data_IF_578411477254
#
_entry.id   IF_578411477254
#
_cell.length_a   1.000
_cell.length_b   1.000
_cell.length_c   1.000
_cell.angle_alpha   90.00
_cell.angle_beta   90.00
_cell.angle_gamma   90.00
#
_symmetry.space_group_name_H-M   'P 1'
#
loop_
_entity.id
_entity.type
_entity.pdbx_description
1 polymer ?
#
# COMPACT_ATOMS: atom_id res chain seq x y z
N UNK A 1 17.79 2.62 15.28
CA UNK A 1 17.11 3.34 13.96
C UNK A 1 17.80 3.29 12.95
N UNK A 2 19.14 4.09 12.81
CA UNK A 2 19.79 3.74 12.08
C UNK A 2 20.91 2.66 11.28
N UNK A 3 21.02 1.56 12.79
CA UNK A 3 21.42 0.14 11.45
C UNK A 3 20.53 -0.47 11.41
N UNK A 4 18.99 -0.25 12.36
CA UNK A 4 17.86 -1.31 11.30
C UNK A 4 17.42 -0.78 10.11
N UNK A 5 17.69 0.56 9.71
CA UNK A 5 17.64 0.80 8.60
C UNK A 5 18.84 0.53 7.52
N UNK A 6 19.77 0.62 7.86
CA UNK A 6 21.03 0.45 7.01
C UNK A 6 20.30 -1.23 6.91
N UNK A 7 20.28 -2.24 7.39
CA UNK A 7 19.94 -3.56 7.40
C UNK A 7 18.62 -4.17 6.57
N UNK A 8 17.69 -3.22 7.01
CA UNK A 8 16.18 -3.38 6.16
C UNK A 8 17.14 -2.80 4.31
N UNK A 9 17.17 -1.49 4.22
CA UNK A 9 18.14 -1.39 2.99
C UNK A 9 18.66 -2.33 2.38
N UNK A 10 19.29 -3.05 2.86
CA UNK A 10 20.36 -4.19 2.36
C UNK A 10 20.06 -5.08 2.07
N UNK A 11 18.98 -5.62 3.12
CA UNK A 11 17.98 -7.04 2.93
C UNK A 11 17.01 -7.07 1.87
N UNK A 12 15.98 -6.02 1.56
CA UNK A 12 15.40 -5.58 0.62
C UNK A 12 15.48 -4.97 -0.21
N UNK A 13 17.40 -4.94 -0.48
CA UNK A 13 17.64 -3.94 -1.74
C UNK A 13 16.81 -2.50 -2.08
N UNK A 14 16.26 -1.77 -0.86
CA UNK A 14 15.91 -0.96 -1.14
C UNK A 14 16.39 0.04 -2.10
N UNK A 15 15.67 0.97 -3.00
CA UNK A 15 16.76 2.10 -3.93
C UNK A 15 16.97 3.33 -2.97
N UNK A 16 17.97 4.23 -3.20
CA UNK A 16 18.53 5.34 -2.55
C UNK A 16 17.22 6.92 -2.02
N UNK A 17 16.48 6.55 -3.13
CA UNK A 17 15.15 7.59 -3.51
C UNK A 17 13.82 7.41 -2.43
N UNK A 18 14.03 6.05 -1.28
CA UNK A 18 13.49 5.67 -0.85
C UNK A 18 13.61 6.13 0.83
N UNK A 19 12.24 6.63 1.31
CA UNK A 19 12.07 6.72 3.04
C UNK A 19 12.05 5.36 3.29
N UNK A 20 12.15 5.05 5.08
CA UNK A 20 11.86 3.77 6.07
C UNK A 20 11.48 4.63 7.05
N UNK A 21 10.07 4.45 6.94
CA UNK A 21 9.29 5.33 8.46
C UNK A 21 8.84 3.58 9.46
N UNK A 22 8.80 3.47 10.79
CA UNK A 22 8.69 2.89 11.80
C UNK A 22 7.11 4.10 12.62
N UNK A 23 6.47 3.64 12.41
CA UNK A 23 5.05 4.09 12.46
C UNK A 23 3.87 3.31 13.41
N UNK A 24 3.08 3.99 14.69
CA UNK A 24 2.64 3.80 15.07
C UNK A 24 1.13 3.01 14.60
N UNK A 25 0.15 2.25 15.56
CA UNK A 25 -1.41 1.48 15.12
C UNK A 25 -0.99 0.80 13.69
N UNK A 26 0.29 -0.08 13.85
CA UNK A 26 0.36 -1.01 12.61
C UNK A 26 0.15 -0.76 11.14
N UNK A 27 -0.46 -2.02 10.49
CA UNK A 27 -0.63 -2.01 9.39
C UNK A 27 -1.91 -0.89 8.93
N UNK A 28 -3.22 -1.35 9.96
CA UNK A 28 -4.48 -0.70 9.99
C UNK A 28 -4.55 0.57 10.19
N UNK A 29 -3.96 0.91 10.75
CA UNK A 29 -3.49 2.48 10.31
C UNK A 29 -3.06 3.10 9.24
N UNK A 30 -2.39 2.47 8.17
CA UNK A 30 -2.03 2.99 6.70
C UNK A 30 -3.11 3.04 6.46
N UNK A 31 -4.46 2.31 6.47
CA UNK A 31 -5.51 2.90 5.73
C UNK A 31 -6.24 4.11 6.04
N UNK A 32 -5.72 4.78 6.69
CA UNK A 32 -6.05 6.12 6.93
C UNK A 32 -4.98 7.11 6.59
N UNK A 33 -3.82 6.62 7.16
CA UNK A 33 -2.42 7.80 7.18
C UNK A 33 -2.08 7.87 5.84
N UNK A 34 -2.01 7.16 4.34
CA UNK A 34 -1.86 6.82 2.92
C UNK A 34 -2.95 7.71 2.34
N UNK A 35 -4.09 7.58 2.37
CA UNK A 35 -4.72 8.48 2.03
C UNK A 35 -4.59 10.02 2.29
N UNK A 36 -4.46 10.44 3.65
CA UNK A 36 -4.62 11.63 4.20
C UNK A 36 -3.63 11.73 3.67
N UNK A 37 -2.25 11.27 3.38
CA UNK A 37 -1.00 11.69 3.27
C UNK A 37 -0.84 12.18 1.67
N UNK A 38 -1.62 10.90 0.64
CA UNK A 38 -1.03 10.96 -1.02
C UNK A 38 -2.62 11.11 -1.56
N UNK A 39 -3.52 11.18 -1.00
CA UNK A 39 -4.91 11.33 -1.89
C UNK A 39 -4.86 12.13 -2.92
N UNK A 40 -4.26 13.92 -2.16
CA UNK A 40 -4.07 14.97 -2.94
C UNK A 40 -3.17 15.38 -3.82
N UNK A 41 -2.21 14.55 -4.16
CA UNK A 41 -1.62 13.88 -4.83
C UNK A 41 -2.20 14.55 -6.56
N UNK A 42 -3.36 13.82 -6.91
CA UNK A 42 -4.13 14.50 -8.13
C UNK A 42 -5.21 15.26 -7.07
N UNK A 43 -5.57 16.54 -7.70
CA UNK A 43 -6.71 17.60 -7.48
C UNK A 43 -8.46 16.62 -7.34
N UNK A 44 -8.67 15.31 -8.25
CA UNK A 44 -9.25 14.59 -8.36
C UNK A 44 -9.76 13.88 -7.07
N UNK A 45 -8.46 13.58 -6.08
CA UNK A 45 -8.84 12.95 -4.49
C UNK A 45 -9.50 11.72 -4.97
N UNK A 46 -8.59 10.98 -6.13
CA UNK A 46 -8.98 9.76 -6.35
C UNK A 46 -8.17 8.37 -6.22
N UNK A 47 -8.88 7.76 -5.71
CA UNK A 47 -7.58 6.09 -5.39
C UNK A 47 -8.24 5.07 -5.98
N UNK A 48 -7.90 4.29 -6.71
CA UNK A 48 -8.17 2.93 -7.68
C UNK A 48 -7.78 1.75 -6.26
N UNK A 49 -8.81 0.71 -5.97
CA UNK A 49 -8.53 -0.46 -5.02
C UNK A 49 -8.74 -1.22 -6.26
N UNK A 50 -8.38 -2.93 -6.05
CA UNK A 50 -8.17 -4.47 -5.88
C UNK A 50 -8.97 -5.02 -4.87
N UNK A 51 -9.65 -5.43 -5.19
CA UNK A 51 -10.53 -5.91 -3.63
C UNK A 51 -10.52 -7.64 -3.85
N UNK A 52 -9.07 -8.20 -3.45
CA UNK A 52 -8.84 -9.69 -3.48
C UNK A 52 -9.04 -10.11 -2.12
N UNK A 53 -9.74 -9.19 -1.13
CA UNK A 53 -10.39 -9.85 0.20
C UNK A 53 -10.68 -8.82 1.52
N UNK A 54 -10.45 -9.19 2.58
CA UNK A 54 -11.25 -8.51 3.73
C UNK A 54 -10.56 -7.06 3.83
N UNK A 55 -9.06 -7.04 3.97
CA UNK A 55 -7.86 -6.01 4.04
C UNK A 55 -8.49 -4.63 3.26
N UNK A 56 -8.05 -5.99 1.85
CA UNK A 56 -8.70 -4.48 0.63
C UNK A 56 -9.62 -3.94 0.49
N UNK A 57 -11.20 -4.41 0.43
CA UNK A 57 -12.27 -4.09 1.14
C UNK A 57 -12.19 -2.64 2.61
N UNK A 58 -11.90 -2.90 3.30
CA UNK A 58 -11.42 -2.02 4.57
C UNK A 58 -10.84 -0.99 3.96
N UNK A 59 -9.22 -1.22 2.99
CA UNK A 59 -8.69 -0.11 2.72
C UNK A 59 -9.26 1.04 2.36
N UNK A 60 -10.50 0.15 0.82
CA UNK A 60 -10.97 0.94 0.36
C UNK A 60 -12.05 1.91 1.17
N UNK A 61 -12.68 1.20 1.81
CA UNK A 61 -13.94 1.78 2.62
C UNK A 61 -13.66 3.17 3.39
N UNK A 62 -11.70 2.55 4.17
CA UNK A 62 -11.28 4.00 4.96
C UNK A 62 -10.92 4.99 4.21
N UNK A 63 -10.40 4.95 2.83
CA UNK A 63 -9.84 6.10 2.00
C UNK A 63 -11.27 6.89 1.65
N UNK A 64 -12.39 5.97 1.23
CA UNK A 64 -13.60 7.02 0.45
C UNK A 64 -14.08 7.71 2.23
N UNK A 65 -13.66 8.09 3.21
CA UNK A 65 -13.51 9.47 4.19
C UNK A 65 -12.99 10.57 3.16
N UNK A 66 -12.32 10.62 2.84
CA UNK A 66 -10.82 11.81 2.62
C UNK A 66 -10.82 11.78 1.07
N UNK A 67 -11.13 10.61 0.00
CA UNK A 67 -11.91 11.25 -1.24
C UNK A 67 -12.48 10.17 -1.51
N UNK A 68 -12.12 9.84 -3.03
CA UNK A 68 -13.18 9.17 -4.19
C UNK A 68 -12.48 7.53 -3.90
N UNK A 69 -12.91 7.04 -3.56
CA UNK A 69 -12.41 5.50 -3.66
C UNK A 69 -12.79 4.64 -4.54
N UNK A 70 -11.85 4.35 -5.91
CA UNK A 70 -12.79 3.65 -6.69
C UNK A 70 -12.20 2.24 -7.07
N UNK A 71 -13.52 1.03 -7.06
CA UNK A 71 -13.58 -0.71 -6.78
C UNK A 71 -13.08 -0.80 -8.60
N UNK A 72 -11.72 -0.80 -8.75
CA UNK A 72 -11.59 -1.08 -10.13
C UNK A 72 -11.82 -2.24 -10.38
N UNK A 73 -11.36 -3.30 -9.73
CA UNK A 73 -11.84 -4.73 -9.79
C UNK A 73 -12.07 -5.66 -8.83
N UNK A 74 -12.91 -6.29 -8.60
CA UNK A 74 -13.11 -7.39 -7.42
C UNK A 74 -13.05 -9.07 -7.66
N UNK A 75 -12.26 -9.71 -6.43
CA UNK A 75 -12.53 -11.17 -6.67
C UNK A 75 -14.02 -11.39 -5.71
N UNK A 76 -14.58 -10.57 -5.31
CA UNK A 76 -15.53 -11.04 -4.08
C UNK A 76 -16.60 -11.79 -4.50
N UNK A 77 -17.35 -11.89 -6.21
CA UNK A 77 -17.92 -12.53 -6.63
C UNK A 77 -18.07 -14.40 -6.46
N UNK A 78 -16.27 -14.38 -6.30
CA UNK A 78 -15.93 -16.00 -5.92
C UNK A 78 -14.99 -16.05 -4.38
N UNK A 79 -15.94 -14.96 -3.72
CA UNK A 79 -15.05 -15.33 -2.21
C UNK A 79 -13.57 -15.03 -2.03
N UNK A 80 -13.20 -14.30 -3.12
CA UNK A 80 -11.71 -13.73 -2.92
C UNK A 80 -10.93 -15.16 -3.10
N UNK A 81 -11.52 -16.08 -4.37
CA UNK A 81 -10.32 -17.22 -4.33
C UNK A 81 -9.26 -17.20 -5.34
N UNK A 82 -9.76 -15.97 -6.16
CA UNK A 82 -8.34 -15.72 -7.53
C UNK A 82 -8.16 -14.19 -7.23
N UNK A 83 -6.76 -13.65 -8.43
CA UNK A 83 -6.30 -12.69 -8.52
C UNK A 83 -6.93 -11.82 -9.61
N UNK A 84 -7.54 -10.62 -9.56
CA UNK A 84 -8.10 -10.50 -10.60
C UNK A 84 -7.32 -10.15 -12.07
N UNK A 85 -7.05 -10.05 -13.30
CA UNK A 85 -6.39 -9.79 -14.67
C UNK A 85 -5.94 -8.30 -14.04
N UNK A 86 -5.21 -7.58 -14.46
CA UNK A 86 -5.08 -6.29 -13.98
C UNK A 86 -4.96 -5.83 -15.82
N UNK A 87 -4.19 -6.85 -16.23
CA UNK A 87 -4.53 -6.56 -17.71
C UNK A 87 -5.51 -5.95 -18.54
N UNK A 88 -6.41 -6.52 -18.09
CA UNK A 88 -7.69 -6.41 -18.14
C UNK A 88 -8.29 -5.14 -17.88
N UNK A 89 -8.06 -4.42 -16.95
CA UNK A 89 -8.61 -3.52 -16.17
C UNK A 89 -8.19 -1.78 -16.92
N UNK A 90 -8.92 -0.98 -16.72
CA UNK A 90 -8.78 0.20 -16.86
C UNK A 90 -8.44 1.04 -15.85
N UNK A 91 -7.58 1.82 -15.84
CA UNK A 91 -7.13 2.94 -14.60
C UNK A 91 -7.23 3.72 -14.65
N UNK A 92 -8.05 4.48 -13.93
CA UNK A 92 -8.10 6.31 -14.59
C UNK A 92 -6.98 6.94 -13.76
N UNK A 93 -6.21 7.51 -14.80
CA UNK A 93 -5.10 7.95 -14.86
C UNK A 93 -5.02 9.32 -13.75
N UNK A 94 -6.24 9.88 -13.21
CA UNK A 94 -6.49 10.74 -12.40
C UNK A 94 -6.16 9.95 -11.29
N UNK A 95 -6.37 8.71 -10.94
CA UNK A 95 -6.09 7.90 -9.66
C UNK A 95 -4.44 9.10 -8.75
N UNK A 96 -4.56 8.73 -7.73
CA UNK A 96 -3.28 9.68 -6.79
C UNK A 96 -2.48 8.27 -6.63
N UNK A 97 -3.64 7.21 -6.42
CA UNK A 97 -2.72 5.49 -6.17
C UNK A 97 -3.64 4.69 -6.73
N UNK A 98 -3.34 3.48 -6.82
CA UNK A 98 -3.65 1.84 -7.06
C UNK A 98 -3.45 0.97 -5.76
N UNK A 99 -3.92 0.57 -4.85
CA UNK A 99 -3.68 0.19 -3.64
C UNK A 99 -4.37 -1.52 -4.07
N UNK A 100 -3.25 -2.36 -3.56
CA UNK A 100 -3.51 -3.71 -3.52
C UNK A 100 -2.99 -4.60 -2.11
N UNK A 101 -3.80 -5.64 -1.99
CA UNK A 101 -3.36 -6.40 -0.66
C UNK A 101 -2.07 -7.35 -1.40
N UNK A 102 -0.82 -7.47 -1.18
CA UNK A 102 0.04 -8.22 -1.91
C UNK A 102 -0.21 -10.27 -2.00
N UNK A 103 -0.49 -10.24 -0.81
CA UNK A 103 -1.01 -11.71 0.00
C UNK A 103 -2.38 -11.63 0.78
N UNK A 104 -3.18 -12.17 0.40
CA UNK A 104 -4.58 -12.96 0.99
C UNK A 104 -4.47 -13.99 2.03
N UNK A 105 -3.44 -14.17 2.97
CA UNK A 105 -3.41 -15.12 4.31
C UNK A 105 -5.63 -16.07 4.51
N UNK A 106 -6.46 -15.07 4.53
CA UNK A 106 -7.52 -16.04 4.73
C UNK A 106 -7.92 -16.57 3.52
N UNK A 107 -7.54 -15.99 2.37
CA UNK A 107 -8.39 -16.67 1.07
C UNK A 107 -7.37 -17.25 0.27
N UNK A 108 -5.97 -17.46 1.05
CA UNK A 108 -4.78 -18.13 0.29
C UNK A 108 -4.30 -17.61 -1.55
N UNK A 109 -4.83 -16.34 -1.82
CA UNK A 109 -4.42 -16.09 -2.68
C UNK A 109 -3.54 -14.92 -2.12
N UNK A 110 -2.30 -15.21 -3.49
CA UNK A 110 -1.30 -13.77 -3.82
C UNK A 110 -0.84 -13.37 -4.95
N UNK A 111 -0.34 -12.09 -4.98
CA UNK A 111 -0.12 -11.82 -6.61
C UNK A 111 1.62 -12.40 -6.87
N UNK A 112 1.84 -12.85 -7.79
CA UNK A 112 2.82 -13.81 -8.76
C UNK A 112 3.45 -12.67 -9.03
N UNK A 113 3.34 -11.97 -9.92
CA UNK A 113 3.77 -10.28 -10.67
C UNK A 113 2.95 -9.32 -10.37
N UNK A 114 3.57 -8.28 -9.82
CA UNK A 114 2.84 -6.76 -9.29
C UNK A 114 1.92 -5.81 -10.69
N UNK A 115 0.88 -5.26 -10.57
CA UNK A 115 0.35 -4.57 -12.09
C UNK A 115 1.58 -3.61 -12.27
N UNK A 116 1.53 -2.98 -13.23
CA UNK A 116 1.99 -2.27 -13.83
C UNK A 116 1.09 -1.03 -13.83
N UNK A 117 1.60 0.32 -13.01
CA UNK A 117 0.39 0.85 -13.00
C UNK A 117 0.68 2.18 -14.16
N UNK A 118 1.66 2.22 -14.22
CA UNK A 118 2.60 3.55 -15.23
C UNK A 118 2.93 4.59 -13.97
N UNK A 119 2.77 5.83 -14.87
CA UNK A 119 2.47 6.85 -13.90
C UNK A 119 1.78 7.22 -12.09
N UNK A 120 1.13 6.28 -12.23
CA UNK A 120 -0.15 5.95 -10.97
C UNK A 120 0.79 5.35 -9.76
N UNK A 121 0.99 5.82 -8.69
CA UNK A 121 1.85 4.80 -7.40
C UNK A 121 1.30 3.65 -7.11
N UNK A 122 2.11 2.85 -7.22
CA UNK A 122 1.85 1.41 -6.79
C UNK A 122 1.40 1.15 -5.08
N UNK A 123 0.69 1.27 -4.14
CA UNK A 123 0.82 0.54 -3.38
C UNK A 123 0.24 -0.31 -2.31
N UNK A 124 0.77 -0.86 -1.58
CA UNK A 124 1.07 -2.29 -1.42
C UNK A 124 0.77 -2.88 -0.18
N UNK A 125 -0.55 -2.84 0.50
CA UNK A 125 -0.42 -3.79 1.98
C UNK A 125 0.24 -5.08 1.59
N UNK A 126 1.87 -5.13 2.19
CA UNK A 126 2.56 -6.52 2.33
C UNK A 126 2.70 -6.94 3.58
N UNK A 127 1.57 -6.61 4.54
CA UNK A 127 1.89 -7.71 6.03
C UNK A 127 2.30 -8.80 6.30
N UNK A 128 1.93 -9.79 5.52
CA UNK A 128 1.64 -10.94 5.78
C UNK A 128 3.03 -11.51 4.55
N UNK A 129 3.42 -10.72 3.89
CA UNK A 129 4.63 -11.39 2.58
C UNK A 129 6.15 -10.38 3.02
N UNK A 130 5.93 -9.22 3.57
CA UNK A 130 7.21 -8.54 3.47
C UNK A 130 8.52 -9.76 3.91
N UNK A 131 9.50 -9.30 3.48
CA UNK A 131 10.59 -10.32 3.61
C UNK A 131 10.68 -11.91 3.30
N UNK A 132 9.04 -12.16 3.27
CA UNK A 132 9.12 -13.40 2.79
C UNK A 132 9.83 -13.90 1.15
N UNK A 133 9.74 -13.35 0.83
CA UNK A 133 10.53 -13.45 -0.63
C UNK A 133 11.19 -12.41 -1.28
N UNK A 134 12.51 -12.37 -2.09
CA UNK A 134 12.17 -11.49 -3.18
C UNK A 134 11.55 -10.55 -3.94
N UNK A 135 11.59 -9.15 -3.73
CA UNK A 135 10.47 -7.93 -4.18
C UNK A 135 11.88 -7.51 -4.95
N UNK A 136 11.31 -7.05 -6.20
CA UNK A 136 11.68 -5.50 -6.69
C UNK A 136 10.69 -4.52 -6.04
N UNK A 137 11.11 -3.39 -5.24
CA UNK A 137 10.56 -2.21 -4.58
C UNK A 137 10.38 -1.62 -4.99
N UNK A 138 11.43 -1.30 -6.39
CA UNK A 138 11.16 0.02 -6.97
C UNK A 138 9.70 0.09 -8.26
N UNK A 139 8.90 -1.29 -8.24
CA UNK A 139 7.56 -1.12 -8.86
C UNK A 139 6.55 -0.34 -8.01
N UNK A 140 6.96 -0.09 -6.69
CA UNK A 140 5.80 0.08 -5.82
C UNK A 140 6.14 2.03 -5.40
N UNK A 141 5.41 2.47 -5.16
CA UNK A 141 5.27 4.17 -4.06
C UNK A 141 5.59 3.71 -3.47
N UNK A 142 4.78 3.03 -2.68
CA UNK A 142 4.35 2.89 -1.04
C UNK A 142 4.27 1.42 -1.16
N UNK A 143 5.29 0.88 -0.31
CA UNK A 143 5.10 -0.27 0.77
C UNK A 143 4.42 -0.49 1.81
N UNK A 144 3.87 -0.59 2.52
CA UNK A 144 3.79 -1.05 4.11
C UNK A 144 3.57 -2.26 4.54
N UNK A 145 3.75 -3.05 5.84
CA UNK A 145 3.86 -3.72 6.51
C UNK A 145 3.63 -3.66 8.14
N UNK A 146 2.49 -4.07 8.87
CA UNK A 146 2.64 -4.34 9.91
C UNK A 146 3.80 -5.85 10.63
N UNK A 147 4.40 -4.93 11.34
CA UNK A 147 5.45 -5.90 11.91
C UNK A 147 5.43 -7.38 12.97
N UNK A 148 4.05 -7.69 13.06
CA UNK A 148 3.34 -8.83 14.09
C UNK A 148 3.64 -9.98 13.26
N UNK A 149 3.65 -10.13 12.02
CA UNK A 149 3.91 -11.15 11.63
C UNK A 149 5.37 -11.89 11.27
N UNK A 150 5.65 -11.18 9.95
CA UNK A 150 7.28 -11.52 9.60
C UNK A 150 8.46 -10.79 10.32
N UNK A 151 8.24 -9.54 10.76
CA UNK A 151 9.14 -8.47 11.00
C UNK A 151 9.54 -8.36 12.44
N UNK A 152 8.58 -7.92 13.41
CA UNK A 152 8.77 -7.66 14.57
C UNK A 152 7.05 -7.91 15.65
N UNK A 153 7.89 -6.83 16.37
CA UNK A 153 6.34 -6.66 17.66
C UNK A 153 5.27 -5.80 16.93
N UNK A 154 4.09 -6.94 17.18
CA UNK A 154 2.87 -5.95 17.32
C UNK A 154 2.66 -4.35 18.09
N UNK A 155 1.95 -3.41 17.05
CA UNK A 155 1.57 -2.32 16.93
C UNK A 155 1.97 -1.13 16.53
N UNK A 156 3.36 -1.69 15.73
CA UNK A 156 3.91 -0.77 14.94
C UNK A 156 3.96 -1.47 13.52
N UNK A 157 3.99 -0.59 12.19
CA UNK A 157 3.91 -1.04 10.62
C UNK A 157 5.53 -0.54 10.14
N UNK A 158 6.11 -0.51 9.15
CA UNK A 158 7.05 -0.61 8.51
C UNK A 158 6.53 0.67 7.45
N UNK A 159 6.31 1.45 7.18
CA UNK A 159 6.55 2.23 5.53
C UNK A 159 7.54 2.64 4.71
N UNK A 160 7.80 2.00 3.72
CA UNK A 160 8.91 2.37 2.66
C UNK A 160 8.09 3.31 1.90
N UNK A 161 8.48 4.65 1.66
CA UNK A 161 7.86 5.25 0.63
C UNK A 161 8.77 6.18 -0.45
N UNK A 162 8.49 6.01 -1.20
CA UNK A 162 9.31 7.20 -2.60
C UNK A 162 9.29 8.47 -2.22
N UNK A 163 10.29 9.04 -2.04
CA UNK A 163 10.32 10.40 -1.67
C UNK A 163 9.77 11.51 -2.72
N UNK A 164 9.27 11.44 -4.12
CA UNK A 164 8.26 11.71 -4.60
C UNK A 164 7.04 12.13 -4.35
N UNK A 165 6.61 11.23 -3.39
CA UNK A 165 4.97 11.37 -2.76
C UNK A 165 5.07 11.83 -1.37
N UNK A 166 5.80 12.34 -0.58
CA UNK A 166 6.01 13.59 0.14
C UNK A 166 5.84 14.75 -0.55
N UNK A 167 5.38 15.35 0.74
CA UNK A 167 4.38 16.72 0.61
C UNK A 167 3.08 16.78 0.12
N UNK A 168 2.19 15.61 0.11
CA UNK A 168 0.82 15.90 -0.68
C UNK A 168 -0.28 15.61 0.56
N UNK A 169 0.26 15.90 2.06
CA UNK A 169 -0.75 15.63 3.06
C UNK A 169 -2.30 16.52 2.84
N UNK A 170 -3.23 16.28 3.12
CA UNK A 170 -4.52 17.24 3.36
C UNK A 170 -4.17 18.00 4.77
N UNK A 171 -4.35 19.09 4.26
CA UNK A 171 -4.69 20.48 5.32
C UNK A 171 -4.98 19.80 7.02
N UNK A 172 -6.17 18.83 6.98
CA UNK A 172 -6.57 18.26 7.77
C UNK A 172 -5.86 16.95 8.79
N UNK A 173 -5.08 16.77 7.85
CA UNK A 173 -4.09 15.33 8.63
C UNK A 173 -3.61 15.57 9.91
N UNK A 174 -3.97 14.80 10.75
CA UNK A 174 -3.53 15.33 11.99
C UNK A 174 -1.62 14.93 12.15
N UNK A 175 -1.30 16.01 12.89
CA UNK A 175 0.22 15.98 12.68
C UNK A 175 1.20 14.74 13.29
N UNK A 176 0.16 14.00 13.96
CA UNK A 176 0.62 12.34 14.47
C UNK A 176 0.69 11.45 13.01
N UNK A 177 0.10 11.53 11.78
CA UNK A 177 0.21 10.89 10.84
C UNK A 177 0.18 11.82 9.82
N UNK A 178 0.76 12.53 10.17
CA UNK A 178 1.63 13.20 8.65
C UNK A 178 3.40 13.19 8.66
#
# INVERSE_FOLDING_TARGET
INRTDAMLSELANIPSNYKILYVHGGAQMQFSAIPLNIINRNPARKASFILTGTWAVKASKEASRYGIALDIASSGDSNFNYIPDFDSLTLDPESSYVHIVSNNTLYGTRWNSFPNTGEVPLVADMTSEFMSRKIDISQFGIIFAGLQKNLGPAGLAVVIIREDLLEYALPETPGLLN
#
